data_IF_064782877356
#
_entry.id   IF_064782877356
#
_cell.length_a   1.000
_cell.length_b   1.000
_cell.length_c   1.000
_cell.angle_alpha   90.00
_cell.angle_beta   90.00
_cell.angle_gamma   90.00
#
_symmetry.space_group_name_H-M   'P 1'
#
loop_
_entity.id
_entity.type
_entity.pdbx_description
1 polymer ?
#
# COMPACT_ATOMS: atom_id res chain seq x y z
N UNK A 1 -15.66 16.91 70.63
CA UNK A 1 -14.73 17.04 69.90
C UNK A 1 -14.41 16.56 68.90
N UNK A 2 -15.35 16.73 67.89
CA UNK A 2 -15.02 17.67 66.62
C UNK A 2 -14.28 16.68 65.29
N UNK A 3 -15.23 16.30 64.53
CA UNK A 3 -14.78 15.97 63.15
C UNK A 3 -14.49 17.12 62.38
N UNK A 4 -13.28 16.70 61.36
CA UNK A 4 -12.53 17.21 60.83
C UNK A 4 -13.28 17.26 59.44
N UNK A 5 -13.69 18.60 59.14
CA UNK A 5 -14.77 19.09 57.59
C UNK A 5 -14.03 19.20 56.50
N UNK A 6 -13.79 18.99 55.48
CA UNK A 6 -13.89 19.42 54.35
C UNK A 6 -12.83 21.03 53.91
N UNK A 7 -12.05 20.52 52.91
CA UNK A 7 -12.30 21.47 51.77
C UNK A 7 -12.71 22.61 51.80
N UNK A 8 -11.64 23.42 52.16
CA UNK A 8 -11.48 25.05 51.36
C UNK A 8 -10.62 24.89 50.31
N UNK A 9 -10.39 25.36 49.07
CA UNK A 9 -11.05 26.82 48.66
C UNK A 9 -12.22 26.29 47.58
N UNK A 10 -13.87 26.60 48.05
CA UNK A 10 -14.39 27.50 46.74
C UNK A 10 -14.63 28.82 46.51
N UNK A 11 -13.79 29.39 45.79
CA UNK A 11 -14.51 30.29 45.06
C UNK A 11 -13.45 31.62 44.20
N UNK A 12 -13.43 30.84 42.57
CA UNK A 12 -13.87 31.82 41.93
C UNK A 12 -13.64 33.05 41.94
N UNK A 13 -12.43 33.47 40.99
CA UNK A 13 -12.16 34.24 40.58
C UNK A 13 -11.71 34.41 38.87
N UNK A 14 -12.99 35.13 37.84
CA UNK A 14 -13.18 34.88 36.38
C UNK A 14 -12.12 36.09 35.86
N UNK A 15 -11.28 35.27 35.34
CA UNK A 15 -10.45 36.44 34.04
C UNK A 15 -11.49 35.85 32.81
N UNK A 16 -12.22 36.77 32.34
CA UNK A 16 -12.78 36.99 30.77
C UNK A 16 -12.22 37.12 30.04
N UNK A 17 -11.01 36.19 29.21
CA UNK A 17 -10.68 36.45 27.76
C UNK A 17 -11.11 35.25 26.81
N UNK A 18 -11.71 35.52 25.63
CA UNK A 18 -11.81 34.99 24.83
C UNK A 18 -11.17 35.14 23.25
N UNK A 19 -10.67 33.59 23.10
CA UNK A 19 -9.97 33.42 22.03
C UNK A 19 -10.19 32.08 21.96
N UNK A 20 -11.06 31.80 21.31
CA UNK A 20 -11.15 29.86 20.71
C UNK A 20 -10.34 29.58 19.92
N UNK A 21 -9.07 29.54 20.11
CA UNK A 21 -7.84 29.01 19.02
C UNK A 21 -6.44 28.64 19.87
N UNK A 22 -6.87 27.79 20.62
CA UNK A 22 -5.36 26.69 21.05
C UNK A 22 -5.86 25.12 21.52
N UNK A 23 -6.50 24.57 20.36
CA UNK A 23 -6.74 23.17 20.38
C UNK A 23 -6.23 22.36 18.89
N UNK A 24 -5.00 22.76 17.94
CA UNK A 24 -5.06 22.40 16.89
C UNK A 24 -3.19 22.40 17.11
N UNK A 25 -2.66 22.16 18.15
CA UNK A 25 -1.35 21.84 18.47
C UNK A 25 -1.10 20.43 19.09
N UNK A 26 -1.87 19.74 19.12
CA UNK A 26 -2.10 18.49 20.18
C UNK A 26 -3.24 17.76 19.01
N UNK A 27 -2.87 17.18 17.89
CA UNK A 27 -3.24 16.20 17.02
C UNK A 27 -2.84 15.34 17.76
N UNK A 28 -3.27 14.60 18.79
CA UNK A 28 -2.57 13.86 20.11
C UNK A 28 -1.24 13.73 19.92
N UNK A 29 -0.16 13.50 20.33
CA UNK A 29 1.11 12.71 20.37
C UNK A 29 1.03 11.20 19.82
N UNK A 30 -0.39 10.83 20.63
CA UNK A 30 -0.61 9.29 20.45
C UNK A 30 -1.67 8.35 19.36
N UNK A 31 -2.08 9.87 18.41
CA UNK A 31 -2.28 9.98 16.87
C UNK A 31 -1.67 9.65 15.90
N UNK A 32 -0.42 10.40 16.48
CA UNK A 32 0.84 10.52 15.73
C UNK A 32 1.36 9.30 15.76
N UNK A 33 1.66 8.89 17.00
CA UNK A 33 2.65 7.35 17.61
C UNK A 33 1.37 6.17 16.91
N UNK A 34 0.08 6.31 17.01
CA UNK A 34 -0.97 5.01 16.08
C UNK A 34 -0.92 5.15 14.78
N UNK A 35 -0.67 6.67 13.95
CA UNK A 35 -0.88 6.83 12.30
C UNK A 35 0.78 5.88 11.89
N UNK A 36 1.64 6.09 12.63
CA UNK A 36 3.49 5.62 12.63
C UNK A 36 3.16 4.40 12.54
N UNK A 37 2.19 3.64 13.35
CA UNK A 37 2.60 2.21 13.71
C UNK A 37 1.80 1.34 12.66
N UNK A 38 0.47 1.99 12.59
CA UNK A 38 -0.20 1.57 11.16
C UNK A 38 0.92 1.58 9.62
N UNK A 39 1.37 3.20 9.30
CA UNK A 39 1.83 3.11 7.94
C UNK A 39 3.07 2.17 8.55
N UNK A 40 3.95 1.39 9.49
CA UNK A 40 5.03 0.39 10.23
C UNK A 40 4.18 -0.89 9.56
N UNK A 41 3.00 -1.08 9.99
CA UNK A 41 2.61 -2.14 9.70
C UNK A 41 2.13 -2.57 8.54
N UNK A 42 1.45 -1.18 7.39
CA UNK A 42 1.19 -1.66 6.35
C UNK A 42 2.05 -1.25 5.13
N UNK A 43 3.73 -1.14 5.48
CA UNK A 43 4.64 -1.09 4.96
C UNK A 43 5.09 -2.49 5.02
N UNK A 44 5.30 -2.67 6.36
CA UNK A 44 6.19 -4.48 6.41
C UNK A 44 4.42 -5.67 5.82
N UNK A 45 3.81 -5.59 6.16
CA UNK A 45 2.54 -6.53 5.11
C UNK A 45 3.00 -6.15 3.26
N UNK A 46 3.21 -4.99 2.96
CA UNK A 46 2.91 -4.65 1.48
C UNK A 46 4.43 -5.19 0.78
N UNK A 47 5.70 -5.13 2.03
CA UNK A 47 6.73 -5.77 1.77
C UNK A 47 6.73 -7.24 1.98
N UNK A 48 5.96 -8.11 2.40
CA UNK A 48 5.99 -9.60 2.61
C UNK A 48 5.66 -9.77 1.46
N UNK A 49 4.38 -9.34 1.18
CA UNK A 49 3.10 -9.86 -0.26
C UNK A 49 4.58 -9.63 -1.11
N UNK A 50 5.35 -8.57 -1.81
CA UNK A 50 6.17 -8.38 -2.81
C UNK A 50 7.30 -8.90 -2.81
N UNK A 51 7.89 -9.16 -1.63
CA UNK A 51 9.25 -9.62 -1.22
C UNK A 51 9.31 -11.26 -1.21
N UNK A 52 8.56 -11.63 0.09
CA UNK A 52 8.49 -13.06 1.18
C UNK A 52 7.53 -14.24 0.51
N UNK A 53 6.46 -13.55 0.25
CA UNK A 53 5.04 -14.35 -0.33
C UNK A 53 5.13 -14.12 -1.54
N UNK A 54 6.17 -14.55 -2.28
CA UNK A 54 5.80 -15.01 -3.85
C UNK A 54 5.03 -15.79 -4.20
N UNK A 55 4.19 -15.75 -5.19
CA UNK A 55 3.15 -16.47 -5.76
C UNK A 55 3.57 -16.60 -6.96
N UNK A 56 3.68 -18.29 -7.18
CA UNK A 56 4.02 -18.48 -8.89
C UNK A 56 3.44 -17.90 -9.56
N UNK A 57 4.35 -17.48 -10.27
CA UNK A 57 3.44 -16.59 -11.68
C UNK A 57 3.17 -17.66 -12.31
N UNK A 58 3.57 -18.92 -12.66
CA UNK A 58 3.48 -20.20 -13.46
C UNK A 58 2.28 -20.84 -12.52
N UNK A 59 1.32 -21.52 -12.99
CA UNK A 59 0.12 -22.49 -12.33
C UNK A 59 0.05 -23.42 -13.07
N UNK A 60 0.59 -23.21 -14.47
CA UNK A 60 0.12 -24.44 -15.25
C UNK A 60 1.76 -25.01 -15.53
N UNK A 61 1.48 -26.51 -16.09
CA UNK A 61 2.90 -27.06 -16.29
C UNK A 61 2.86 -26.94 -18.30
N UNK A 62 2.51 -25.47 -18.94
CA UNK A 62 2.34 -25.25 -20.27
C UNK A 62 4.41 -24.98 -20.09
N UNK A 63 5.16 -25.57 -21.52
CA UNK A 63 5.99 -24.76 -21.97
C UNK A 63 6.78 -24.44 -23.72
N UNK A 64 7.22 -24.10 -23.70
CA UNK A 64 7.59 -23.54 -24.98
C UNK A 64 6.63 -22.57 -25.60
N UNK A 65 6.55 -23.29 -27.01
CA UNK A 65 5.51 -22.66 -27.62
C UNK A 65 4.10 -22.62 -27.33
N UNK A 66 3.24 -23.35 -26.25
CA UNK A 66 2.10 -23.64 -25.68
C UNK A 66 2.09 -22.35 -24.96
N UNK A 67 2.88 -22.16 -23.87
CA UNK A 67 3.23 -21.47 -23.09
C UNK A 67 3.15 -20.05 -24.04
N UNK A 68 4.22 -19.62 -24.71
CA UNK A 68 3.85 -18.30 -25.50
C UNK A 68 2.51 -17.95 -26.24
N UNK A 69 1.59 -19.03 -26.70
CA UNK A 69 0.70 -19.11 -27.24
C UNK A 69 -0.42 -18.40 -26.38
N UNK A 70 -0.64 -19.56 -25.12
CA UNK A 70 -0.97 -19.24 -23.79
C UNK A 70 -1.23 -17.57 -23.38
N UNK A 71 0.19 -16.80 -23.49
CA UNK A 71 0.77 -15.33 -22.94
C UNK A 71 -0.08 -14.25 -23.92
N UNK A 72 -0.18 -14.77 -25.49
CA UNK A 72 -0.80 -13.99 -26.64
C UNK A 72 -1.85 -13.87 -26.59
N UNK A 73 -2.55 -15.05 -26.32
CA UNK A 73 -3.79 -15.30 -26.32
C UNK A 73 -5.18 -14.57 -25.53
N UNK A 74 -4.51 -15.38 -24.19
CA UNK A 74 -5.27 -15.71 -22.63
C UNK A 74 -5.34 -14.32 -21.80
N UNK A 75 -4.47 -13.17 -21.79
CA UNK A 75 -4.54 -12.11 -21.51
C UNK A 75 -3.42 -10.61 -22.04
N UNK A 76 -4.43 -9.48 -22.57
CA UNK A 76 -3.30 -8.39 -23.52
C UNK A 76 -2.44 -8.03 -22.64
N UNK A 77 -2.23 -7.75 -21.33
CA UNK A 77 -0.96 -7.33 -20.53
C UNK A 77 0.12 -8.17 -20.07
N UNK A 78 -0.28 -9.64 -20.21
CA UNK A 78 0.14 -10.04 -20.23
C UNK A 78 2.13 -10.27 -21.43
N UNK A 79 1.46 -10.32 -22.27
CA UNK A 79 2.81 -10.25 -23.38
C UNK A 79 3.63 -8.66 -22.84
N UNK A 80 2.87 -7.78 -22.67
CA UNK A 80 3.35 -6.61 -22.36
C UNK A 80 4.27 -7.01 -20.83
N UNK A 81 4.21 -7.16 -19.76
CA UNK A 81 4.37 -7.49 -18.53
C UNK A 81 6.05 -8.36 -19.07
N UNK A 82 5.88 -9.59 -19.98
CA UNK A 82 6.62 -10.55 -19.94
C UNK A 82 7.90 -9.81 -20.75
N UNK A 83 7.15 -9.59 -22.17
CA UNK A 83 8.48 -8.68 -23.32
C UNK A 83 8.31 -7.78 -23.68
N UNK A 84 7.48 -6.98 -22.67
CA UNK A 84 7.25 -5.24 -23.07
C UNK A 84 7.49 -4.75 -24.38
N UNK A 85 6.61 -6.26 -25.27
CA UNK A 85 5.52 -5.39 -26.14
C UNK A 85 3.96 -5.95 -26.13
N UNK A 86 3.33 -4.91 -26.61
CA UNK A 86 1.81 -5.47 -27.31
C UNK A 86 2.06 -6.72 -28.02
N UNK A 87 1.04 -7.66 -27.84
CA UNK A 87 0.45 -9.00 -28.62
C UNK A 87 1.07 -8.99 -29.75
N UNK A 88 0.54 -8.03 -30.84
CA UNK A 88 0.81 -7.60 -32.04
C UNK A 88 2.07 -7.13 -32.44
N UNK A 89 2.74 -6.72 -31.89
CA UNK A 89 4.06 -5.81 -32.09
C UNK A 89 4.94 -7.41 -31.81
N UNK A 90 4.54 -8.21 -30.79
CA UNK A 90 5.83 -9.03 -30.41
C UNK A 90 5.27 -10.31 -31.93
N UNK A 91 4.45 -10.63 -32.22
CA UNK A 91 3.49 -11.39 -32.95
C UNK A 91 4.60 -10.75 -34.70
N UNK A 92 4.76 -9.40 -34.79
CA UNK A 92 4.95 -9.39 -35.90
C UNK A 92 6.86 -8.98 -35.83
N UNK A 93 7.15 -8.64 -34.98
CA UNK A 93 8.69 -9.73 -34.37
C UNK A 93 9.11 -10.63 -34.73
N UNK A 94 8.17 -11.68 -34.29
CA UNK A 94 8.51 -13.02 -34.58
C UNK A 94 8.05 -13.37 -36.02
N UNK A 95 7.24 -12.71 -37.09
CA UNK A 95 7.09 -12.70 -38.26
C UNK A 95 8.11 -12.26 -39.14
N UNK A 96 8.49 -10.76 -38.35
CA UNK A 96 10.03 -10.61 -39.27
C UNK A 96 11.40 -11.50 -39.12
N UNK A 97 11.52 -11.74 -38.04
CA UNK A 97 12.62 -12.64 -37.63
C UNK A 97 12.57 -13.80 -38.38
N UNK A 98 11.54 -14.69 -38.56
CA UNK A 98 10.80 -16.15 -39.52
C UNK A 98 11.35 -15.76 -41.08
N UNK A 99 10.70 -14.15 -41.77
CA UNK A 99 10.94 -14.22 -42.51
C UNK A 99 12.61 -13.43 -43.29
N UNK A 100 13.11 -13.39 -41.95
CA UNK A 100 15.20 -13.40 -42.52
C UNK A 100 15.17 -14.24 -42.00
N UNK A 101 15.19 -15.71 -41.62
CA UNK A 101 15.39 -16.85 -41.24
C UNK A 101 16.77 -16.71 -39.95
N UNK A 102 15.92 -16.29 -38.74
CA UNK A 102 16.33 -16.33 -37.71
C UNK A 102 15.91 -17.35 -36.77
#
# INVERSE_FOLDING_TARGET
>A
DSDMEMNSDFEKLSCDSDDGEMKNFLLSDEQEEFAMELCATVAAIEYCDMFLCKIPYRNDSLTGAEYVMRLILGNPNRCLDLFRMESHVFLNFCFELRRRNF
#
